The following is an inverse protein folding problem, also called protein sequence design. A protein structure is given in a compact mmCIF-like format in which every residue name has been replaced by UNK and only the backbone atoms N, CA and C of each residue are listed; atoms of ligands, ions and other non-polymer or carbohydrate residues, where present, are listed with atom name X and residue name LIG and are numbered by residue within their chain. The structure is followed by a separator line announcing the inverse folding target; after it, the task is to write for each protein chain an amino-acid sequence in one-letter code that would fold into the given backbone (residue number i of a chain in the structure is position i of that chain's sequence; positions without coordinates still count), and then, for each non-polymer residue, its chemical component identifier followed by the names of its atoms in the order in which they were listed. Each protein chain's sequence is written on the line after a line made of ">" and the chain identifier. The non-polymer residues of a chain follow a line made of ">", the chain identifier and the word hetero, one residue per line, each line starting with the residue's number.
data_IF_877455136525
#
_entry.id   IF_877455136525
#
_cell.length_a   1.000
_cell.length_b   1.000
_cell.length_c   1.000
_cell.angle_alpha   90.00
_cell.angle_beta   90.00
_cell.angle_gamma   90.00
#
_symmetry.space_group_name_H-M   'P 1'
#
loop_
_entity.id
_entity.type
_entity.pdbx_description
1 polymer ?
#
# COMPACT_ATOMS: atom_id res chain seq x y z
N UNK A 1 -2.03 -23.46 12.96
CA UNK A 1 -2.41 -23.08 11.53
C UNK A 1 -3.11 -21.40 10.86
N UNK A 2 -2.12 -20.68 11.05
CA UNK A 2 -2.19 -19.07 10.81
C UNK A 2 -3.01 -19.17 9.24
N UNK A 3 -4.02 -18.31 9.10
CA UNK A 3 -4.87 -18.26 8.53
C UNK A 3 -4.24 -17.22 7.00
N UNK A 4 -4.12 -17.83 5.72
CA UNK A 4 -3.77 -16.63 4.96
C UNK A 4 -4.51 -15.44 5.44
N UNK A 5 -3.83 -14.10 5.17
CA UNK A 5 -4.51 -13.04 5.44
C UNK A 5 -5.42 -12.90 3.87
N UNK A 6 -6.96 -13.22 4.41
CA UNK A 6 -7.76 -12.57 3.18
C UNK A 6 -7.57 -10.85 3.05
N UNK A 7 -6.63 -10.22 2.75
CA UNK A 7 -6.81 -8.83 2.33
C UNK A 7 -7.95 -8.74 1.56
N UNK A 8 -8.48 -7.41 1.98
CA UNK A 8 -9.78 -7.56 1.51
C UNK A 8 -9.38 -6.51 -0.16
N UNK A 9 -9.73 -7.63 -1.10
CA UNK A 9 -9.78 -7.11 -1.99
C UNK A 9 -11.34 -5.97 -2.90
N UNK A 10 -11.55 -5.48 -2.01
CA UNK A 10 -12.39 -4.28 -2.17
C UNK A 10 -11.83 -3.08 -1.59
N UNK A 11 -11.86 -1.48 -2.69
CA UNK A 11 -11.34 -0.70 -2.13
C UNK A 11 -12.03 0.03 -0.93
N UNK A 12 -11.28 0.33 0.06
CA UNK A 12 -11.89 1.25 1.01
C UNK A 12 -12.77 2.36 0.91
N UNK A 13 -12.35 3.27 -0.38
CA UNK A 13 -13.09 4.36 -0.66
C UNK A 13 -14.10 4.02 -1.81
N UNK A 14 -14.40 2.77 -2.59
CA UNK A 14 -15.45 2.75 -3.28
C UNK A 14 -16.02 1.73 -3.48
N UNK A 15 -15.20 0.50 -2.80
CA UNK A 15 -15.94 -1.09 -3.20
C UNK A 15 -15.71 -1.49 -4.24
N UNK A 16 -15.26 -1.08 -5.13
CA UNK A 16 -14.47 -1.87 -6.56
C UNK A 16 -13.23 -3.01 -5.95
N UNK A 17 -12.95 -3.98 -7.06
CA UNK A 17 -12.08 -5.00 -6.56
C UNK A 17 -10.97 -4.96 -7.51
N UNK A 18 -11.19 -3.74 -8.30
CA UNK A 18 -10.01 -3.14 -9.37
C UNK A 18 -8.92 -2.37 -8.39
N UNK A 19 -8.00 -3.52 -7.69
CA UNK A 19 -7.40 -3.07 -6.60
C UNK A 19 -5.77 -3.24 -7.48
N UNK A 20 -4.74 -2.59 -7.25
CA UNK A 20 -3.01 -2.73 -8.34
C UNK A 20 -2.59 -2.88 -6.62
N UNK A 21 -1.89 -3.60 -6.59
CA UNK A 21 -0.65 -3.71 -5.08
C UNK A 21 0.67 -3.99 -6.19
N UNK A 22 1.70 -2.98 -5.66
CA UNK A 22 3.07 -3.70 -6.23
C UNK A 22 3.84 -3.24 -5.00
N UNK A 23 4.82 -4.25 -4.55
CA UNK A 23 5.75 -4.74 -3.90
C UNK A 23 7.39 -3.39 -4.36
N UNK A 24 7.79 -2.99 -3.49
CA UNK A 24 9.07 -2.42 -3.74
C UNK A 24 9.96 -1.71 -3.03
N UNK A 25 11.00 -1.56 -2.83
CA UNK A 25 11.78 -0.82 -2.12
C UNK A 25 12.58 0.70 -2.10
N UNK A 26 11.81 1.29 -1.37
CA UNK A 26 12.25 2.45 -1.59
C UNK A 26 13.96 3.30 -0.14
N UNK A 27 14.44 3.51 -0.44
CA UNK A 27 15.87 3.42 -0.09
C UNK A 27 16.25 2.57 1.19
N UNK A 28 16.20 1.22 0.87
CA UNK A 28 16.34 0.17 1.60
C UNK A 28 15.39 -0.22 2.46
N UNK A 29 14.83 0.39 2.19
CA UNK A 29 13.05 -0.04 3.40
C UNK A 29 11.87 -0.67 2.32
N UNK A 30 11.97 -1.94 2.19
CA UNK A 30 10.53 -2.19 1.76
C UNK A 30 9.19 -2.02 1.99
N UNK A 31 9.07 -1.53 0.82
CA UNK A 31 6.79 -0.69 0.89
C UNK A 31 6.11 -2.01 0.00
N UNK A 32 4.88 -1.83 0.29
CA UNK A 32 4.12 -1.74 -0.82
C UNK A 32 3.16 -0.91 -1.13
N UNK A 33 2.97 -0.22 -2.42
CA UNK A 33 1.52 0.85 -2.70
C UNK A 33 0.62 0.13 -3.28
N UNK A 34 -0.24 0.36 -2.70
CA UNK A 34 -2.03 -0.16 -3.24
C UNK A 34 -2.69 0.69 -3.50
N UNK A 35 -3.31 0.79 -5.41
CA UNK A 35 -4.16 1.90 -5.75
C UNK A 35 -5.59 1.08 -6.10
N UNK A 36 -6.58 1.69 -6.41
CA UNK A 36 -7.91 1.38 -6.73
C UNK A 36 -7.61 2.28 -8.46
N UNK A 37 -7.87 1.30 -9.11
CA UNK A 37 -8.01 1.82 -10.92
C UNK A 37 -9.26 3.10 -11.23
N UNK A 38 -10.46 2.77 -10.10
CA UNK A 38 -11.98 3.11 -10.39
C UNK A 38 -11.78 4.73 -9.72
N UNK A 39 -11.28 4.66 -8.24
CA UNK A 39 -11.35 5.85 -7.87
C UNK A 39 -10.35 6.36 -7.41
N UNK A 40 -9.12 6.07 -7.84
CA UNK A 40 -7.63 6.46 -7.83
C UNK A 40 -7.35 6.56 -6.32
N UNK A 41 -8.18 5.62 -5.22
CA UNK A 41 -7.52 6.10 -4.06
C UNK A 41 -6.28 5.21 -3.65
N UNK A 42 -5.49 5.52 -3.40
CA UNK A 42 -3.92 5.10 -2.90
C UNK A 42 -3.79 4.94 -1.53
N UNK A 43 -2.69 4.12 -0.51
CA UNK A 43 -2.20 3.66 0.26
C UNK A 43 -0.96 3.16 -0.14
N UNK A 44 -0.10 3.68 0.97
CA UNK A 44 1.54 3.01 1.39
C UNK A 44 1.39 1.96 2.32
N UNK A 45 1.93 1.04 2.49
CA UNK A 45 2.28 -0.21 3.48
C UNK A 45 3.20 -0.53 3.58
N UNK A 46 3.90 -0.85 5.30
CA UNK A 46 4.78 -1.69 5.29
C UNK A 46 4.95 -2.30 6.50
N UNK A 47 5.39 -3.48 6.35
CA UNK A 47 5.18 -4.54 7.28
C UNK A 47 3.76 -4.80 7.70
N UNK A 48 2.76 -4.60 7.03
CA UNK A 48 1.48 -4.65 7.28
C UNK A 48 0.79 -3.68 7.89
N UNK A 49 1.50 -2.01 7.73
CA UNK A 49 0.87 -0.57 8.33
C UNK A 49 1.13 -0.27 7.58
N UNK A 50 -0.74 0.72 7.13
CA UNK A 50 -0.18 1.66 6.56
C UNK A 50 0.19 3.13 7.07
N UNK A 51 1.01 3.62 5.83
CA UNK A 51 1.64 4.87 6.25
C UNK A 51 1.07 5.69 5.42
N UNK A 52 1.47 6.86 6.33
CA UNK A 52 0.89 8.57 5.77
C UNK A 52 2.10 8.82 4.27
N UNK A 53 1.58 9.59 3.54
CA UNK A 53 2.68 9.92 2.22
C UNK A 53 3.79 10.43 2.80
N UNK A 54 4.03 11.23 4.07
CA UNK A 54 4.94 11.97 4.47
C UNK A 54 6.09 11.09 4.92
N UNK A 55 5.46 10.11 5.40
CA UNK A 55 6.45 9.14 5.86
C UNK A 55 7.09 8.42 4.64
N UNK A 56 6.26 7.79 3.57
CA UNK A 56 7.22 7.57 2.52
C UNK A 56 8.23 9.18 1.94
N UNK A 57 7.29 10.14 1.82
CA UNK A 57 8.77 11.24 1.36
C UNK A 57 9.89 11.17 2.46
N UNK A 58 9.89 10.73 2.96
CA UNK A 58 10.94 10.88 4.21
C UNK A 58 11.86 10.33 4.05
N UNK A 59 11.08 9.35 3.57
CA UNK A 59 12.05 7.74 3.26
C UNK A 59 13.05 7.89 1.70
N UNK A 60 12.25 8.30 0.90
CA UNK A 60 12.80 9.03 -0.26
C UNK A 60 13.42 10.27 -0.36
N UNK A 61 13.25 11.36 0.66
CA UNK A 61 14.23 12.21 0.70
C UNK A 61 15.71 12.15 1.78
N UNK A 62 15.72 11.35 2.36
CA UNK A 62 16.99 10.76 3.10
C UNK A 62 18.16 10.58 2.95
N UNK A 63 18.22 11.05 1.43
CA UNK A 63 19.73 11.04 0.81
C UNK A 63 20.76 11.92 0.48
#
# INVERSE_FOLDING_TARGET
>A
MSRPDRSHDDCPSCGSRQMIKVALTLADSPVSFTMCNVCEWKAWEREGERLPLGSVLTLVSAR
#
